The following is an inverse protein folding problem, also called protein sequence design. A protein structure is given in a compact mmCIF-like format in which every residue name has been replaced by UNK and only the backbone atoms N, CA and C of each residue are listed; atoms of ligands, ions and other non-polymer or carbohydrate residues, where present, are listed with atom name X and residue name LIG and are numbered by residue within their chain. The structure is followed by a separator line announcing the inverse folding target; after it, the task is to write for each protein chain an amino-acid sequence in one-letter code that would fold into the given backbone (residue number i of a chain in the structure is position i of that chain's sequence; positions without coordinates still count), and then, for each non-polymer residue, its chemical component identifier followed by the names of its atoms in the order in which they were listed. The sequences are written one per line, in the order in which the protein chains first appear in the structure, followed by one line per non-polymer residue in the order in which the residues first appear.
data_IF_734499180836
#
_entry.id   IF_734499180836
#
_cell.length_a   1.000
_cell.length_b   1.000
_cell.length_c   1.000
_cell.angle_alpha   90.00
_cell.angle_beta   90.00
_cell.angle_gamma   90.00
#
_symmetry.space_group_name_H-M   'P 1'
#
loop_
_entity.id
_entity.type
_entity.pdbx_description
1 polymer ?
#
# COMPACT_ATOMS: atom_id res chain seq x y z
N UNK A 1 4.63 -8.89 -4.75
CA UNK A 1 4.56 -9.97 -5.90
C UNK A 1 3.29 -10.62 -6.17
N UNK A 2 2.17 -11.17 -5.13
CA UNK A 2 1.04 -11.75 -5.93
C UNK A 2 0.71 -10.40 -6.95
N UNK A 3 0.87 -9.37 -7.02
CA UNK A 3 0.34 -8.87 -7.81
C UNK A 3 0.99 -8.76 -9.17
N UNK A 4 2.10 -8.81 -9.57
CA UNK A 4 2.68 -8.87 -10.89
C UNK A 4 1.98 -10.42 -11.02
N UNK A 5 2.56 -11.74 -10.05
CA UNK A 5 2.08 -13.22 -10.77
C UNK A 5 0.81 -13.52 -11.39
N UNK A 6 -0.19 -12.48 -11.19
CA UNK A 6 -1.39 -12.04 -11.87
C UNK A 6 -1.20 -11.50 -13.25
N UNK A 7 -0.31 -10.98 -13.43
CA UNK A 7 -0.26 -10.22 -14.55
C UNK A 7 0.25 -10.59 -15.79
N UNK A 8 1.78 -11.04 -15.02
CA UNK A 8 2.70 -11.10 -16.20
C UNK A 8 2.68 -12.18 -17.34
N UNK A 9 1.90 -13.13 -17.03
CA UNK A 9 1.62 -14.37 -18.01
C UNK A 9 0.79 -13.49 -19.34
N UNK A 10 -0.30 -12.88 -18.75
CA UNK A 10 -0.74 -12.00 -19.77
C UNK A 10 0.19 -10.57 -20.61
N UNK A 11 0.88 -9.92 -19.62
CA UNK A 11 2.09 -9.30 -20.68
C UNK A 11 2.17 -10.49 -21.55
N UNK A 12 3.37 -11.14 -21.56
CA UNK A 12 4.14 -12.27 -22.29
C UNK A 12 3.24 -12.88 -23.26
N UNK A 13 1.90 -13.31 -22.83
CA UNK A 13 0.80 -13.60 -24.52
C UNK A 13 0.54 -12.28 -25.23
N UNK A 14 1.16 -10.84 -24.95
CA UNK A 14 0.72 -10.05 -25.42
C UNK A 14 2.37 -9.56 -26.22
N UNK A 15 3.59 -10.66 -26.18
CA UNK A 15 4.48 -10.43 -26.60
C UNK A 15 5.58 -9.38 -25.74
N UNK A 16 5.48 -9.02 -24.68
CA UNK A 16 6.15 -8.24 -23.73
C UNK A 16 7.14 -8.96 -23.30
N UNK A 17 8.16 -8.93 -23.45
CA UNK A 17 9.44 -9.39 -22.37
C UNK A 17 9.16 -8.94 -20.92
N UNK A 18 9.51 -9.61 -19.75
CA UNK A 18 9.52 -9.04 -18.37
C UNK A 18 10.31 -9.32 -17.77
N UNK A 19 11.50 -8.90 -17.22
CA UNK A 19 12.07 -9.02 -16.16
C UNK A 19 11.85 -8.18 -14.67
N UNK A 20 11.64 -9.10 -13.88
CA UNK A 20 11.26 -8.50 -12.49
C UNK A 20 13.01 -8.57 -11.58
N UNK A 21 13.00 -7.52 -11.04
CA UNK A 21 14.04 -7.56 -9.42
C UNK A 21 13.33 -7.17 -8.42
N UNK A 22 13.26 -8.25 -7.61
CA UNK A 22 12.73 -8.18 -5.79
C UNK A 22 13.39 -7.91 -4.78
N UNK A 23 13.27 -6.76 -3.84
CA UNK A 23 14.17 -6.38 -3.39
C UNK A 23 13.81 -4.98 -2.32
N UNK A 24 14.15 -4.95 -1.40
CA UNK A 24 14.10 -3.30 -1.01
C UNK A 24 15.17 -3.37 0.24
N UNK A 25 15.52 -2.14 0.47
CA UNK A 25 16.40 -2.14 1.71
C UNK A 25 16.16 -2.97 3.35
N UNK A 26 15.33 -3.55 3.17
CA UNK A 26 15.15 -4.73 4.48
C UNK A 26 15.30 -6.16 4.00
N UNK A 27 15.31 -6.11 2.69
CA UNK A 27 15.16 -7.72 1.87
C UNK A 27 16.38 -8.15 1.07
N UNK A 28 17.77 -7.50 1.51
CA UNK A 28 18.21 -8.19 1.06
C UNK A 28 18.56 -9.79 0.88
N UNK A 29 18.96 -10.78 0.16
CA UNK A 29 19.35 -12.11 0.18
C UNK A 29 19.37 -12.84 1.14
N UNK A 30 18.58 -12.79 2.51
CA UNK A 30 18.53 -13.74 3.15
C UNK A 30 17.26 -13.67 3.16
N UNK A 31 16.59 -13.59 2.53
CA UNK A 31 15.31 -14.23 1.85
C UNK A 31 15.55 -15.32 0.40
N UNK A 32 16.31 -16.14 0.52
CA UNK A 32 16.84 -16.32 -0.68
C UNK A 32 15.87 -17.47 -1.56
N UNK A 33 15.19 -17.10 -1.44
CA UNK A 33 13.69 -18.02 -2.52
C UNK A 33 12.52 -16.62 -3.28
N UNK A 34 13.23 -16.36 -4.55
CA UNK A 34 12.91 -15.76 -5.87
C UNK A 34 11.64 -15.94 -5.34
N UNK A 35 10.65 -15.27 -5.76
CA UNK A 35 9.03 -15.38 -5.93
C UNK A 35 8.98 -16.12 -7.73
N UNK A 36 8.52 -16.84 -7.42
CA UNK A 36 8.56 -17.89 -9.04
C UNK A 36 7.41 -17.05 -9.37
N UNK A 37 7.47 -16.55 -10.96
CA UNK A 37 6.51 -16.26 -11.74
C UNK A 37 6.64 -17.15 -13.15
N UNK A 38 5.85 -17.78 -13.00
CA UNK A 38 6.24 -18.68 -14.63
C UNK A 38 6.51 -17.98 -15.94
N UNK A 39 7.18 -18.48 -16.14
CA UNK A 39 8.07 -18.50 -17.48
C UNK A 39 9.03 -16.40 -17.41
N UNK A 40 9.43 -16.45 -16.16
CA UNK A 40 9.86 -15.04 -16.21
C UNK A 40 11.02 -14.96 -14.83
N UNK A 41 12.02 -15.00 -15.21
CA UNK A 41 13.45 -15.07 -14.43
C UNK A 41 13.06 -13.83 -12.93
N UNK A 42 13.34 -14.13 -11.90
CA UNK A 42 12.88 -13.42 -11.48
C UNK A 42 14.69 -13.02 -10.54
N UNK A 43 14.91 -12.05 -10.42
CA UNK A 43 15.81 -11.70 -9.56
C UNK A 43 16.07 -11.00 -8.18
N UNK A 44 16.88 -11.68 -7.51
CA UNK A 44 16.78 -10.69 -5.93
C UNK A 44 18.11 -9.95 -5.75
N UNK A 45 17.64 -9.11 -5.28
CA UNK A 45 18.48 -7.56 -5.31
C UNK A 45 20.32 -8.04 -4.30
N UNK A 46 20.73 -8.39 -4.87
CA UNK A 46 22.65 -8.57 -4.64
C UNK A 46 22.75 -7.88 -2.75
N UNK A 47 23.01 -8.72 -2.23
CA UNK A 47 23.31 -8.28 -0.55
C UNK A 47 24.71 -7.63 -0.72
N UNK A 48 25.64 -7.68 -1.48
CA UNK A 48 26.93 -7.15 -1.90
C UNK A 48 26.77 -6.37 -2.50
N UNK A 49 25.71 -5.86 -3.68
CA UNK A 49 25.67 -4.63 -4.66
C UNK A 49 24.50 -3.76 -3.49
N UNK A 50 23.90 -4.10 -2.55
CA UNK A 50 23.26 -3.03 -1.52
C UNK A 50 24.07 -2.68 -0.49
N UNK A 51 24.88 -3.25 0.37
CA UNK A 51 26.24 -2.98 0.89
C UNK A 51 27.40 -1.94 0.90
N UNK A 52 27.80 -2.22 -0.70
CA UNK A 52 28.78 -1.57 -1.41
C UNK A 52 27.84 -0.14 -1.59
N UNK A 53 26.60 0.22 -2.03
CA UNK A 53 26.04 1.48 -2.16
C UNK A 53 25.46 2.14 -0.77
N UNK A 54 25.34 1.26 0.15
CA UNK A 54 25.07 2.16 1.46
C UNK A 54 26.33 2.61 1.87
N UNK A 55 27.31 1.87 1.61
CA UNK A 55 28.49 2.88 2.07
C UNK A 55 28.73 3.78 1.43
N UNK A 56 28.20 4.02 -0.18
CA UNK A 56 28.40 5.60 -0.37
C UNK A 56 27.80 6.79 -0.06
N UNK A 57 26.51 6.00 0.58
CA UNK A 57 25.64 6.95 1.18
C UNK A 57 25.84 7.59 2.15
N UNK A 58 27.21 7.63 3.19
CA UNK A 58 27.48 7.71 4.08
C UNK A 58 27.21 9.47 4.91
N UNK A 59 26.85 10.33 3.67
CA UNK A 59 26.41 11.75 4.44
C UNK A 59 24.72 11.42 4.56
N UNK A 60 23.89 10.27 4.78
CA UNK A 60 22.74 10.42 5.72
C UNK A 60 22.69 9.83 6.56
N UNK A 61 24.38 9.17 7.53
CA UNK A 61 24.38 8.85 8.45
C UNK A 61 23.50 9.34 9.89
N UNK A 62 23.07 10.40 9.41
CA UNK A 62 22.10 11.00 10.50
C UNK A 62 20.25 10.89 10.31
N UNK A 63 20.30 10.23 9.08
CA UNK A 63 19.07 9.68 8.35
C UNK A 63 19.16 8.30 8.00
N UNK A 64 19.24 7.35 8.80
CA UNK A 64 19.29 5.76 8.35
C UNK A 64 18.44 5.02 7.65
N UNK A 65 16.74 5.46 7.51
CA UNK A 65 16.31 5.22 6.87
C UNK A 65 16.50 5.21 5.57
N UNK A 66 16.35 7.40 5.22
CA UNK A 66 16.59 7.56 3.94
C UNK A 66 18.01 7.00 3.20
N UNK A 67 19.17 6.45 3.87
CA UNK A 67 20.61 6.14 3.59
C UNK A 67 20.08 4.47 3.00
N UNK A 68 18.78 3.98 3.79
CA UNK A 68 19.10 2.78 3.30
C UNK A 68 18.16 2.26 2.25
N UNK A 69 16.98 3.20 2.24
CA UNK A 69 16.15 3.43 0.86
C UNK A 69 17.15 3.73 -0.72
N UNK A 70 17.42 4.75 -0.54
CA UNK A 70 18.68 5.25 -1.25
C UNK A 70 19.63 4.38 -1.87
N UNK A 71 20.24 3.95 -1.26
CA UNK A 71 21.02 2.38 -1.07
C UNK A 71 20.77 1.41 -2.53
N UNK A 72 19.27 1.16 -1.24
CA UNK A 72 18.39 -0.10 -1.89
C UNK A 72 18.18 0.30 -3.66
N UNK A 73 17.90 1.46 -3.47
CA UNK A 73 17.12 2.02 -5.21
C UNK A 73 18.00 2.37 -6.06
N UNK A 74 19.24 2.40 -5.63
CA UNK A 74 20.31 2.57 -6.83
C UNK A 74 21.58 1.02 -6.87
N UNK A 75 21.20 0.28 -6.17
CA UNK A 75 21.73 -0.67 -6.01
C UNK A 75 20.57 -1.69 -7.19
N UNK A 76 19.35 -1.68 -6.61
CA UNK A 76 18.31 -2.66 -7.90
C UNK A 76 18.66 -1.60 -9.47
N UNK A 77 18.60 -0.42 -9.15
CA UNK A 77 18.75 -0.02 -10.70
C UNK A 77 20.30 0.37 -11.01
N UNK A 78 21.26 -0.53 -10.74
CA UNK A 78 22.95 -0.73 -11.28
C UNK A 78 22.58 -2.20 -11.89
N UNK A 79 21.72 -3.17 -10.48
CA UNK A 79 21.33 -4.91 -11.46
C UNK A 79 20.40 -4.66 -12.49
N UNK A 80 19.45 -3.49 -12.33
CA UNK A 80 18.79 -3.59 -13.79
C UNK A 80 19.43 -3.03 -15.01
N UNK A 81 21.24 -3.17 -15.02
CA UNK A 81 21.98 -2.08 -15.81
C UNK A 81 21.10 -1.09 -16.35
N UNK A 82 20.76 -0.27 -15.02
CA UNK A 82 20.72 1.06 -15.67
C UNK A 82 19.06 1.34 -16.32
N UNK A 83 18.33 0.15 -16.83
CA UNK A 83 17.85 -0.10 -17.75
C UNK A 83 17.48 0.34 -19.03
N UNK A 84 18.61 0.18 -19.60
CA UNK A 84 19.82 0.17 -20.71
C UNK A 84 18.96 -1.01 -22.05
N UNK A 85 18.44 -2.18 -21.73
CA UNK A 85 17.51 -3.36 -22.62
C UNK A 85 16.61 -3.07 -22.54
N UNK A 86 15.67 -2.03 -21.52
CA UNK A 86 14.44 -2.04 -21.49
C UNK A 86 13.92 -0.70 -22.23
N UNK A 87 12.50 -1.11 -23.13
CA UNK A 87 11.50 -0.01 -23.16
C UNK A 87 10.61 0.79 -22.47
N UNK A 88 10.67 0.26 -21.25
CA UNK A 88 9.88 1.03 -20.43
C UNK A 88 10.12 0.15 -18.80
N UNK A 89 10.62 1.31 -17.56
CA UNK A 89 11.07 0.52 -16.58
C UNK A 89 9.49 1.10 -15.49
N UNK A 90 9.35 -0.21 -15.07
CA UNK A 90 8.23 0.24 -13.97
C UNK A 90 8.79 -0.34 -12.13
N UNK A 91 8.56 0.95 -11.71
CA UNK A 91 9.05 1.15 -10.09
C UNK A 91 7.94 1.30 -9.16
N UNK A 92 7.51 0.49 -8.12
CA UNK A 92 6.77 0.68 -7.16
C UNK A 92 6.92 1.98 -6.06
N UNK A 93 5.94 2.59 -5.39
CA UNK A 93 6.64 3.69 -5.19
C UNK A 93 7.26 3.59 -3.37
N UNK A 94 7.35 2.23 -3.18
CA UNK A 94 7.90 1.81 -1.39
C UNK A 94 9.12 1.59 -1.84
N UNK A 95 10.05 2.42 -0.75
CA UNK A 95 11.13 2.32 -0.62
C UNK A 95 12.25 3.24 -1.67
N UNK A 96 11.74 4.37 -2.45
CA UNK A 96 12.12 5.11 -3.32
C UNK A 96 12.96 4.48 -4.51
N UNK A 97 12.15 2.88 -4.77
CA UNK A 97 12.54 2.89 -6.23
C UNK A 97 12.65 3.43 -7.57
N UNK A 98 11.32 4.30 -7.23
CA UNK A 98 11.61 5.02 -9.04
C UNK A 98 12.66 5.93 -8.80
N UNK A 99 13.18 6.31 -7.86
CA UNK A 99 14.34 7.51 -7.95
C UNK A 99 15.15 8.19 -8.67
N UNK A 100 16.15 6.75 -8.56
CA UNK A 100 17.20 6.47 -9.55
C UNK A 100 16.79 6.75 -11.30
N UNK A 101 15.35 6.51 -11.75
CA UNK A 101 15.14 5.83 -12.56
C UNK A 101 14.82 7.88 -13.29
N UNK A 102 14.08 7.80 -12.22
CA UNK A 102 13.25 9.65 -12.36
C UNK A 102 14.69 10.43 -12.70
N UNK A 103 15.67 10.59 -11.63
CA UNK A 103 16.55 11.03 -11.98
C UNK A 103 17.53 11.35 -13.27
N UNK A 104 17.71 9.91 -13.86
CA UNK A 104 19.03 9.62 -14.64
C UNK A 104 17.77 9.99 -15.95
N UNK A 105 16.55 9.40 -15.96
CA UNK A 105 15.99 10.41 -17.39
C UNK A 105 16.36 9.37 -18.33
N UNK A 106 16.56 8.11 -18.00
CA UNK A 106 17.42 7.38 -19.10
C UNK A 106 16.01 6.60 -19.95
N UNK A 107 15.22 6.24 -19.56
CA UNK A 107 14.22 5.26 -19.71
C UNK A 107 12.67 6.31 -19.30
N UNK A 108 11.63 6.02 -19.81
CA UNK A 108 10.07 6.17 -19.59
C UNK A 108 10.23 4.96 -18.35
N UNK A 109 9.51 6.38 -17.33
CA UNK A 109 9.40 5.45 -15.78
C UNK A 109 7.54 5.80 -15.51
N UNK A 110 7.61 4.26 -15.18
CA UNK A 110 6.06 4.41 -14.37
C UNK A 110 6.10 3.95 -13.37
N UNK A 111 5.41 4.88 -12.25
CA UNK A 111 5.22 4.93 -10.63
C UNK A 111 4.30 3.97 -10.51
N UNK A 112 4.22 3.13 -9.99
CA UNK A 112 2.94 1.69 -9.40
C UNK A 112 3.18 2.48 -7.86
N UNK A 113 1.92 3.01 -7.70
CA UNK A 113 1.40 3.41 -6.12
C UNK A 113 1.29 2.33 -5.19
N UNK A 114 1.56 1.68 -4.61
CA UNK A 114 1.17 0.98 -3.75
C UNK A 114 1.00 1.15 -2.49
N UNK A 115 1.25 2.51 -1.79
CA UNK A 115 1.16 3.22 -0.58
C UNK A 115 3.05 3.18 -0.47
N UNK A 116 3.66 4.76 -0.32
CA UNK A 116 4.81 5.22 -0.30
C UNK A 116 5.09 4.83 1.67
N UNK A 117 6.39 4.91 1.55
CA UNK A 117 6.74 5.38 2.76
C UNK A 117 5.80 6.39 3.61
N UNK A 118 6.78 7.74 3.31
CA UNK A 118 5.80 8.90 3.65
C UNK A 118 3.97 9.03 3.63
N UNK A 119 3.83 8.45 2.89
CA UNK A 119 2.10 8.42 2.88
C UNK A 119 1.75 7.29 3.95
N UNK A 120 2.26 6.37 4.27
CA UNK A 120 2.32 5.39 5.37
C UNK A 120 2.01 5.96 6.61
N UNK A 121 3.42 6.72 6.71
CA UNK A 121 3.82 7.38 8.18
C UNK A 121 2.83 8.62 8.29
N UNK A 122 1.84 8.95 7.19
CA UNK A 122 0.87 9.98 8.18
C UNK A 122 -0.15 9.20 8.70
N UNK A 123 -0.49 7.80 8.71
CA UNK A 123 -1.63 6.91 9.03
C UNK A 123 -1.01 6.15 9.85
N UNK A 124 0.33 5.63 10.10
CA UNK A 124 1.22 5.46 11.45
C UNK A 124 2.08 5.53 11.57
N UNK A 125 2.49 6.75 12.68
CA UNK A 125 3.25 7.43 12.75
C UNK A 125 4.08 6.81 13.17
N UNK A 126 5.71 6.45 13.13
CA UNK A 126 7.02 6.10 14.47
C UNK A 126 7.26 7.18 14.63
N UNK A 127 7.24 7.31 15.76
CA UNK A 127 7.99 8.20 17.11
C UNK A 127 9.42 8.26 16.68
N UNK A 128 10.11 9.67 16.66
CA UNK A 128 11.73 9.66 16.45
C UNK A 128 12.29 9.35 14.40
N UNK A 129 11.23 9.03 14.18
CA UNK A 129 11.50 9.06 12.60
C UNK A 129 10.61 10.34 11.71
N UNK A 130 10.45 11.13 12.03
CA UNK A 130 9.36 12.52 11.67
C UNK A 130 10.38 12.80 10.81
N UNK A 131 11.19 13.40 11.23
CA UNK A 131 12.79 14.15 10.13
C UNK A 131 12.55 13.26 8.94
N UNK A 132 13.09 12.04 8.89
CA UNK A 132 13.22 11.16 7.96
C UNK A 132 12.42 10.88 6.56
N UNK A 133 10.92 10.57 7.54
CA UNK A 133 9.09 10.55 7.08
C UNK A 133 9.18 11.51 6.30
N UNK A 134 9.43 12.96 6.68
CA UNK A 134 9.39 13.97 6.03
C UNK A 134 9.69 14.30 4.88
N UNK A 135 11.39 13.70 5.24
CA UNK A 135 12.36 14.16 3.80
C UNK A 135 12.05 12.74 2.86
N UNK A 136 11.38 11.32 3.02
CA UNK A 136 10.98 10.58 1.97
C UNK A 136 9.93 11.25 1.50
N UNK A 137 9.30 11.71 2.48
CA UNK A 137 7.68 12.30 1.62
C UNK A 137 8.13 13.54 0.69
N UNK A 138 8.98 14.49 0.28
CA UNK A 138 9.55 14.96 0.32
C UNK A 138 10.27 14.46 -1.34
N UNK A 139 10.74 13.70 -1.29
CA UNK A 139 11.59 13.13 -2.08
C UNK A 139 10.47 12.28 -3.09
N UNK A 140 9.37 11.47 -2.53
CA UNK A 140 8.45 11.10 -3.22
C UNK A 140 7.68 11.87 -4.16
N UNK A 141 7.01 12.87 -3.59
CA UNK A 141 6.42 13.94 -4.22
C UNK A 141 7.21 14.17 -5.38
N UNK A 142 8.47 14.68 -5.47
CA UNK A 142 8.99 15.27 -6.17
C UNK A 142 9.50 14.42 -7.45
N UNK A 143 10.01 13.34 -6.94
CA UNK A 143 10.50 12.10 -8.21
C UNK A 143 9.15 11.39 -8.89
N UNK A 144 8.08 11.12 -8.26
CA UNK A 144 6.85 10.73 -8.60
C UNK A 144 6.15 11.32 -9.99
N UNK A 145 6.24 12.75 -9.34
CA UNK A 145 6.30 13.73 -10.21
C UNK A 145 6.29 13.74 -11.41
N UNK A 146 7.77 13.47 -11.51
CA UNK A 146 8.71 13.50 -12.56
C UNK A 146 8.36 12.13 -13.48
N UNK A 147 7.79 10.81 -13.42
CA UNK A 147 7.62 9.95 -13.84
C UNK A 147 7.15 10.37 -15.14
N UNK A 148 6.76 9.75 -16.20
CA UNK A 148 6.12 9.51 -17.78
C UNK A 148 4.36 9.07 -16.92
N UNK A 149 4.39 8.28 -16.74
CA UNK A 149 3.07 8.25 -15.94
C UNK A 149 2.90 7.38 -14.62
N UNK A 150 1.87 8.08 -14.06
CA UNK A 150 1.79 7.03 -12.38
C UNK A 150 0.38 7.07 -12.61
N UNK A 151 0.33 5.98 -11.81
CA UNK A 151 -0.52 4.43 -11.59
C UNK A 151 -0.58 4.42 -10.17
N UNK A 152 -1.86 4.31 -9.60
CA UNK A 152 -2.30 3.57 -8.34
C UNK A 152 -3.39 2.51 -8.58
N UNK A 153 -3.99 1.86 -7.17
CA UNK A 153 -5.19 0.73 -7.44
C UNK A 153 -6.72 1.33 -7.16
N UNK A 154 -6.29 2.79 -6.57
CA UNK A 154 -7.81 3.35 -6.93
C UNK A 154 -8.08 4.93 -6.64
N UNK A 155 -9.44 4.98 -6.86
CA UNK A 155 -9.58 6.71 -7.00
C UNK A 155 -9.34 7.50 -5.86
N UNK A 156 -9.09 6.70 -4.72
CA UNK A 156 -8.95 7.72 -3.74
C UNK A 156 -7.85 8.24 -3.98
N UNK A 157 -6.71 7.45 -4.04
CA UNK A 157 -5.35 7.28 -3.94
C UNK A 157 -4.77 7.90 -5.13
N UNK A 158 -5.24 7.91 -6.74
CA UNK A 158 -5.36 8.57 -7.64
C UNK A 158 -5.61 10.31 -7.39
N UNK A 159 -6.37 10.60 -6.52
CA UNK A 159 -6.76 11.78 -5.99
C UNK A 159 -5.64 12.31 -5.34
N UNK A 160 -5.53 11.80 -4.51
CA UNK A 160 -4.51 12.01 -3.64
C UNK A 160 -3.21 12.16 -4.46
N UNK A 161 -2.62 11.35 -4.84
CA UNK A 161 -1.19 11.74 -5.88
C UNK A 161 -1.35 12.56 -7.01
N UNK A 162 -2.64 12.80 -7.19
CA UNK A 162 -2.69 14.23 -8.65
C UNK A 162 -2.90 15.21 -7.58
N UNK A 163 -3.16 15.39 -6.61
CA UNK A 163 -3.10 16.73 -5.60
C UNK A 163 -1.27 16.70 -5.01
N UNK A 164 -0.37 16.00 -4.82
CA UNK A 164 0.59 15.84 -4.48
C UNK A 164 1.85 16.36 -5.43
N UNK A 165 1.27 16.14 -6.86
CA UNK A 165 1.88 15.83 -7.92
C UNK A 165 1.94 16.97 -9.13
N UNK A 166 0.41 17.18 -8.45
CA UNK A 166 0.50 18.12 -9.59
C UNK A 166 -0.29 17.44 -11.11
N UNK A 167 0.03 16.23 -11.13
CA UNK A 167 0.24 15.45 -12.48
C UNK A 167 -1.41 14.70 -12.41
N UNK A 168 -1.59 14.06 -13.67
CA UNK A 168 -2.95 13.30 -13.70
C UNK A 168 -2.52 11.60 -13.08
N UNK A 169 -3.14 11.32 -12.47
CA UNK A 169 -2.60 10.16 -12.08
C UNK A 169 -3.82 8.65 -12.67
N UNK A 170 -3.54 7.63 -12.94
CA UNK A 170 -4.63 6.51 -13.09
C UNK A 170 -4.70 5.67 -12.31
N UNK A 171 -5.93 5.53 -12.00
CA UNK A 171 -6.76 4.34 -10.85
C UNK A 171 -6.88 3.11 -12.11
N UNK A 172 -6.07 2.00 -11.62
CA UNK A 172 -6.13 0.75 -11.98
C UNK A 172 -6.07 -0.30 -11.09
N UNK A 173 -7.37 -0.72 -11.27
CA UNK A 173 -7.23 -2.02 -9.66
C UNK A 173 -6.32 -2.59 -9.94
N UNK A 174 -5.85 -3.60 -8.87
CA UNK A 174 -5.64 -5.10 -9.19
C UNK A 174 -6.00 -6.04 -10.23
N UNK A 175 -5.26 -6.65 -10.61
CA UNK A 175 -5.78 -7.97 -11.14
C UNK A 175 -6.19 -9.34 -10.38
N UNK A 176 -7.48 -9.96 -10.35
CA UNK A 176 -7.60 -11.00 -9.20
C UNK A 176 -7.93 -12.21 -10.01
N UNK A 177 -7.09 -13.31 -9.73
CA UNK A 177 -7.58 -14.68 -10.63
C UNK A 177 -8.29 -15.26 -9.26
N UNK A 178 -9.66 -15.46 -9.49
CA UNK A 178 -10.43 -16.29 -8.41
C UNK A 178 -10.21 -17.68 -8.07
N UNK A 179 -10.20 -17.81 -6.91
CA UNK A 179 -9.94 -19.50 -6.57
C UNK A 179 -11.55 -19.87 -7.02
N UNK A 180 -11.61 -20.97 -7.09
CA UNK A 180 -12.93 -21.52 -7.50
C UNK A 180 -12.89 -22.36 -6.02
N UNK A 181 -14.55 -21.43 -5.21
CA UNK A 181 -14.44 -21.93 -4.17
C UNK A 181 -15.74 -22.58 -3.81
N UNK A 182 -15.75 -24.18 -3.09
CA UNK A 182 -17.16 -24.73 -3.42
C UNK A 182 -18.26 -23.72 -2.91
N UNK A 183 -19.51 -24.64 -3.48
CA UNK A 183 -20.88 -23.57 -3.06
C UNK A 183 -21.39 -23.18 -1.84
N UNK A 184 -21.02 -23.98 -0.71
CA UNK A 184 -21.51 -23.42 0.11
C UNK A 184 -20.88 -24.14 1.52
N UNK A 185 -20.14 -22.98 2.74
CA UNK A 185 -20.15 -23.51 4.27
C UNK A 185 -20.71 -22.83 4.95
N UNK A 186 -21.69 -23.59 5.73
CA UNK A 186 -22.53 -23.42 6.68
C UNK A 186 -22.16 -21.70 7.63
N UNK A 187 -22.30 -21.06 7.75
CA UNK A 187 -22.12 -19.91 8.25
C UNK A 187 -21.86 -20.17 10.15
N UNK A 188 -20.70 -19.26 10.33
CA UNK A 188 -20.35 -19.59 11.59
C UNK A 188 -20.92 -19.03 12.91
N UNK A 189 -21.82 -17.76 12.21
CA UNK A 189 -22.58 -16.94 12.97
C UNK A 189 -21.93 -15.82 13.32
N UNK A 190 -20.59 -15.88 12.82
CA UNK A 190 -19.41 -14.36 13.74
C UNK A 190 -19.11 -13.28 11.73
N UNK A 191 -18.94 -12.18 12.68
CA UNK A 191 -17.95 -11.99 11.70
C UNK A 191 -16.43 -11.80 11.50
N UNK A 192 -16.24 -11.41 10.46
CA UNK A 192 -14.76 -11.72 10.41
C UNK A 192 -14.05 -9.71 9.62
N UNK A 193 -13.00 -10.21 10.62
CA UNK A 193 -12.11 -9.23 10.02
C UNK A 193 -10.66 -9.99 9.94
N UNK A 194 -10.03 -9.73 8.94
CA UNK A 194 -8.88 -10.06 8.47
C UNK A 194 -7.64 -9.46 8.30
N UNK A 195 -6.27 -9.55 9.06
CA UNK A 195 -5.57 -8.36 9.08
C UNK A 195 -4.57 -7.92 10.07
N UNK A 196 -3.77 -7.44 9.88
CA UNK A 196 -2.79 -6.95 11.80
C UNK A 196 -3.78 -6.19 11.97
N UNK A 197 -3.36 -6.46 13.86
CA UNK A 197 -4.17 -5.63 14.92
C UNK A 197 -3.09 -4.36 14.34
N UNK A 198 -3.33 -3.51 13.57
CA UNK A 198 -2.53 -2.22 13.44
C UNK A 198 -4.15 -0.78 13.17
N UNK A 199 -3.43 0.26 13.86
CA UNK A 199 -3.99 1.88 14.21
C UNK A 199 -4.89 1.92 13.42
N UNK A 200 -4.76 1.82 11.47
CA UNK A 200 -4.89 2.34 10.17
C UNK A 200 -5.99 1.24 9.92
N UNK A 201 -5.95 -0.12 10.82
CA UNK A 201 -6.62 -1.21 10.23
C UNK A 201 -8.36 -1.04 10.63
N UNK A 202 -8.21 0.07 11.90
CA UNK A 202 -9.60 0.45 12.31
C UNK A 202 -10.09 -0.82 13.31
N UNK A 203 -9.26 -0.68 14.07
CA UNK A 203 -9.72 -2.18 15.25
C UNK A 203 -10.58 -1.19 16.43
N UNK A 204 -9.87 0.13 16.24
CA UNK A 204 -11.09 1.27 17.28
C UNK A 204 -12.26 1.37 17.06
N UNK A 205 -12.45 1.46 15.58
CA UNK A 205 -13.83 2.12 15.17
C UNK A 205 -14.74 0.89 15.54
N UNK A 206 -14.22 -0.49 15.39
CA UNK A 206 -15.25 -1.86 15.51
C UNK A 206 -15.80 -1.94 17.05
N UNK A 207 -14.29 -1.25 18.12
CA UNK A 207 -14.75 -2.03 19.13
C UNK A 207 -15.77 -0.96 19.51
N UNK A 208 -15.95 0.54 18.92
CA UNK A 208 -16.72 1.76 18.98
C UNK A 208 -18.26 1.26 18.89
N UNK A 209 -18.09 0.59 17.28
CA UNK A 209 -19.29 0.34 16.49
C UNK A 209 -20.20 -0.82 17.59
N UNK A 210 -19.48 -1.55 18.04
CA UNK A 210 -19.76 -2.44 18.76
C UNK A 210 -20.31 -2.45 20.06
N UNK A 211 -19.58 -1.61 20.81
CA UNK A 211 -20.11 -0.51 22.19
C UNK A 211 -21.47 -0.21 22.01
N UNK A 212 -21.60 0.13 21.14
CA UNK A 212 -22.46 1.26 20.73
C UNK A 212 -24.23 0.30 20.36
N UNK A 213 -23.68 -0.78 19.74
CA UNK A 213 -24.56 -2.32 19.72
C UNK A 213 -25.50 -2.78 20.62
N UNK A 214 -24.56 -2.70 21.95
CA UNK A 214 -24.37 -3.21 23.28
C UNK A 214 -24.69 -5.16 23.19
N UNK A 215 -25.95 -5.21 23.90
CA UNK A 215 -26.28 -6.42 23.79
C UNK A 215 -26.53 -7.38 22.56
N UNK A 216 -26.72 -5.93 21.31
CA UNK A 216 -27.13 -6.80 19.80
C UNK A 216 -25.70 -7.01 19.32
N UNK A 217 -24.50 -6.81 19.58
CA UNK A 217 -23.77 -6.85 19.16
C UNK A 217 -23.05 -8.10 18.90
N UNK A 218 -22.89 -8.52 17.44
CA UNK A 218 -22.14 -9.78 17.00
C UNK A 218 -20.80 -9.74 17.78
N UNK A 219 -20.40 -11.65 17.85
CA UNK A 219 -18.94 -11.85 17.75
C UNK A 219 -18.49 -11.83 16.38
N UNK A 220 -17.06 -11.16 17.04
CA UNK A 220 -16.18 -11.01 14.99
C UNK A 220 -15.22 -11.71 16.02
N UNK A 221 -14.31 -12.26 14.75
CA UNK A 221 -13.07 -13.34 15.03
C UNK A 221 -12.44 -11.98 14.12
N UNK A 222 -10.95 -11.54 14.87
CA UNK A 222 -10.35 -11.23 13.89
C UNK A 222 -8.88 -11.89 14.00
N UNK A 223 -8.37 -11.90 12.66
CA UNK A 223 -7.35 -13.31 12.29
C UNK A 223 -6.21 -12.66 11.88
N UNK A 224 -5.20 -12.13 12.62
CA UNK A 224 -3.91 -11.43 11.98
C UNK A 224 -2.90 -11.17 13.24
N UNK A 225 -1.56 -10.77 12.62
CA UNK A 225 -0.56 -10.79 13.55
C UNK A 225 -0.57 -9.17 14.50
N UNK A 226 -0.68 -9.51 15.78
CA UNK A 226 -0.38 -8.33 16.86
C UNK A 226 0.71 -7.39 15.70
N UNK A 227 0.53 -5.68 16.11
CA UNK A 227 1.74 -4.86 15.80
C UNK A 227 1.71 -4.21 16.94
N UNK A 228 3.00 -3.01 16.92
CA UNK A 228 3.35 -2.30 17.84
C UNK A 228 2.06 -1.20 17.71
N UNK A 229 1.30 -0.81 19.14
CA UNK A 229 0.81 0.62 19.53
C UNK A 229 1.42 1.50 18.87
N UNK A 230 1.93 2.99 18.47
CA UNK A 230 2.15 4.08 18.72
C UNK A 230 3.53 3.91 19.30
N UNK A 231 4.05 4.84 19.83
CA UNK A 231 5.46 5.34 20.56
C UNK A 231 5.64 4.77 21.87
N UNK A 232 4.49 4.51 22.32
CA UNK A 232 4.81 3.57 23.84
C UNK A 232 5.56 1.82 23.60
N UNK A 233 5.74 1.39 22.39
CA UNK A 233 5.64 0.35 22.20
C UNK A 233 5.23 -0.80 22.40
N UNK A 234 3.79 -1.14 22.88
CA UNK A 234 2.95 -1.75 23.58
C UNK A 234 2.48 -2.17 21.73
N UNK A 235 2.06 -3.59 22.85
CA UNK A 235 0.81 -4.23 22.05
C UNK A 235 -0.27 -3.59 21.77
N UNK A 236 -0.67 -3.49 20.24
CA UNK A 236 -2.13 -2.95 20.13
C UNK A 236 -3.06 -3.84 20.42
N UNK A 237 -3.11 -5.26 21.04
CA UNK A 237 -4.28 -5.77 21.55
C UNK A 237 -4.22 -5.54 22.47
N UNK A 238 -2.90 -5.54 23.50
CA UNK A 238 -3.15 -4.73 24.95
C UNK A 238 -3.75 -3.84 25.03
N UNK A 239 -3.17 -2.36 24.08
CA UNK A 239 -4.10 -1.44 23.86
C UNK A 239 -5.95 -1.46 23.84
N UNK A 240 -6.25 -2.05 23.04
CA UNK A 240 -7.35 -2.30 22.73
C UNK A 240 -8.13 -2.80 24.20
N UNK A 241 -7.59 -4.06 24.92
CA UNK A 241 -8.13 -4.77 25.75
C UNK A 241 -8.20 -3.98 26.81
N UNK A 242 -7.50 -2.61 27.17
CA UNK A 242 -7.23 -1.84 28.29
C UNK A 242 -8.09 -0.70 27.82
N UNK A 243 -8.72 -0.23 26.55
CA UNK A 243 -9.46 0.56 26.06
C UNK A 243 -11.26 0.13 26.04
N UNK A 244 -11.02 -0.84 25.64
CA UNK A 244 -12.20 -1.55 25.60
C UNK A 244 -12.31 -2.78 26.33
N UNK A 245 -12.68 -3.09 27.42
CA UNK A 245 -12.38 -4.09 28.42
C UNK A 245 -13.72 -5.53 27.81
N UNK A 246 -14.64 -4.94 27.67
CA UNK A 246 -16.20 -5.24 27.44
C UNK A 246 -16.60 -5.89 26.15
N UNK A 247 -15.14 -5.26 24.73
CA UNK A 247 -15.29 -5.26 23.59
C UNK A 247 -14.34 -6.46 22.94
N UNK A 248 -12.90 -6.08 23.28
CA UNK A 248 -11.71 -6.73 22.73
C UNK A 248 -11.46 -8.09 23.75
N UNK A 249 -11.59 -9.34 23.22
CA UNK A 249 -11.53 -10.39 24.03
C UNK A 249 -12.84 -10.95 24.71
N UNK A 250 -13.56 -10.52 24.54
CA UNK A 250 -14.81 -11.05 24.90
C UNK A 250 -16.03 -10.66 23.50
N UNK A 251 -16.05 -9.83 22.94
CA UNK A 251 -16.81 -9.73 21.44
C UNK A 251 -15.88 -9.71 20.11
N UNK A 252 -14.69 -8.99 20.51
CA UNK A 252 -14.06 -9.04 19.48
C UNK A 252 -12.77 -10.45 19.71
N UNK A 253 -12.81 -11.19 19.48
CA UNK A 253 -11.80 -12.44 19.25
C UNK A 253 -10.45 -11.94 18.47
N UNK A 254 -9.50 -12.10 18.92
CA UNK A 254 -8.36 -12.12 18.29
C UNK A 254 -7.39 -13.45 17.83
N UNK A 255 -7.10 -13.95 16.86
CA UNK A 255 -6.61 -14.69 16.52
C UNK A 255 -5.38 -14.51 15.86
N UNK A 256 -4.01 -15.74 15.90
CA UNK A 256 -2.65 -15.46 15.14
C UNK A 256 -3.00 -15.29 13.67
N UNK A 257 -2.51 -15.19 12.77
CA UNK A 257 -2.11 -14.74 11.58
C UNK A 257 -1.97 -16.57 10.83
N UNK A 258 -2.73 -16.65 9.89
CA UNK A 258 -2.87 -18.24 9.45
C UNK A 258 -3.00 -18.01 7.91
N UNK A 259 -2.99 -19.35 7.72
CA UNK A 259 -2.43 -19.57 6.03
C UNK A 259 -3.41 -19.05 5.25
N UNK A 260 -3.18 -18.80 3.70
CA UNK A 260 -4.05 -17.98 2.97
C UNK A 260 -5.16 -19.39 2.52
N UNK A 261 -5.00 -20.32 2.77
CA UNK A 261 -5.87 -21.60 2.48
C UNK A 261 -7.11 -21.27 3.75
N UNK A 262 -6.83 -21.02 4.84
CA UNK A 262 -7.24 -21.08 5.98
C UNK A 262 -8.14 -19.47 6.13
N UNK A 263 -7.60 -18.47 5.80
CA UNK A 263 -8.46 -17.52 5.29
C UNK A 263 -9.32 -17.79 4.47
N UNK A 264 -9.33 -18.46 3.39
CA UNK A 264 -10.39 -18.19 2.51
C UNK A 264 -11.47 -18.94 3.06
N UNK A 265 -11.56 -20.46 3.82
CA UNK A 265 -12.33 -20.69 4.90
C UNK A 265 -13.18 -20.13 5.55
N UNK A 266 -12.18 -19.34 6.32
CA UNK A 266 -12.70 -18.46 7.44
C UNK A 266 -13.78 -17.71 6.48
N UNK A 267 -13.42 -16.73 5.69
CA UNK A 267 -14.08 -16.07 5.05
C UNK A 267 -15.08 -16.75 4.29
N UNK A 268 -15.32 -17.77 3.90
CA UNK A 268 -16.82 -18.44 3.60
C UNK A 268 -17.25 -18.83 4.67
N UNK A 269 -16.74 -18.73 5.71
CA UNK A 269 -17.56 -19.66 6.79
C UNK A 269 -18.18 -18.40 7.83
N UNK A 270 -18.17 -17.43 7.04
CA UNK A 270 -18.01 -15.93 8.18
C UNK A 270 -19.49 -15.24 7.78
N UNK A 271 -19.92 -15.11 9.10
CA UNK A 271 -21.80 -14.17 8.56
C UNK A 271 -21.33 -13.15 7.63
N UNK A 272 -20.59 -12.08 8.08
CA UNK A 272 -19.89 -11.35 7.23
C UNK A 272 -18.27 -10.89 7.15
N UNK A 273 -18.06 -10.58 6.30
CA UNK A 273 -16.86 -10.01 5.91
C UNK A 273 -16.40 -8.41 6.50
N UNK A 274 -15.45 -7.93 7.20
CA UNK A 274 -15.71 -6.46 7.68
C UNK A 274 -14.04 -6.40 7.30
N UNK A 275 -13.62 -4.88 6.34
CA UNK A 275 -12.52 -3.87 6.53
C UNK A 275 -12.79 -2.99 6.70
N UNK A 276 -12.76 -2.24 8.00
CA UNK A 276 -12.65 -1.10 9.02
C UNK A 276 -11.43 -0.37 8.60
N UNK A 277 -10.96 -0.98 7.83
CA UNK A 277 -9.72 0.22 7.51
C UNK A 277 -9.82 2.01 7.38
N UNK A 278 -8.99 2.88 8.25
CA UNK A 278 -9.39 4.26 8.30
C UNK A 278 -8.66 4.95 6.78
N UNK A 279 -7.76 4.28 6.24
CA UNK A 279 -6.63 4.00 5.68
C UNK A 279 -6.75 2.86 4.90
N UNK A 280 -6.50 2.63 3.11
CA UNK A 280 -5.26 1.47 2.29
C UNK A 280 -5.76 2.15 1.38
N UNK A 281 -4.61 1.98 0.75
CA UNK A 281 -4.41 2.48 -0.94
C UNK A 281 -4.96 1.06 -1.83
N UNK A 282 -5.50 -0.06 -1.64
CA UNK A 282 -6.56 -0.82 -2.45
C UNK A 282 -7.33 -1.74 -1.18
N UNK A 283 -6.87 -2.38 -0.42
CA UNK A 283 -6.99 -3.58 0.80
C UNK A 283 -7.71 -5.26 -0.30
N UNK A 284 -6.20 -5.90 -0.69
CA UNK A 284 -6.36 -7.19 -1.06
C UNK A 284 -7.57 -8.40 -0.54
N UNK A 285 -7.79 -8.12 0.90
CA UNK A 285 -8.43 -8.59 2.04
C UNK A 285 -10.24 -8.73 1.61
N UNK A 286 -10.28 -7.08 1.16
CA UNK A 286 -11.76 -7.28 0.68
C UNK A 286 -11.80 -7.51 -0.81
N UNK A 287 -11.24 -7.45 -1.35
CA UNK A 287 -10.89 -8.44 -2.70
C UNK A 287 -11.52 -10.28 -2.45
N UNK A 288 -10.80 -10.67 -1.85
CA UNK A 288 -11.23 -11.80 -1.17
C UNK A 288 -12.63 -11.99 -0.37
N UNK A 289 -12.55 -11.17 0.65
CA UNK A 289 -13.91 -11.23 1.34
C UNK A 289 -15.33 -11.45 0.05
N UNK A 290 -14.87 -10.33 -0.64
CA UNK A 290 -16.28 -9.74 -1.76
C UNK A 290 -16.33 -11.38 -2.72
N UNK A 291 -15.31 -12.19 -3.44
CA UNK A 291 -14.54 -13.18 -3.60
C UNK A 291 -15.23 -14.52 -2.93
N UNK A 292 -15.36 -14.41 -1.58
CA UNK A 292 -15.98 -15.15 -0.68
C UNK A 292 -17.64 -15.81 -1.21
N UNK A 293 -18.11 -14.43 -1.63
CA UNK A 293 -19.95 -14.59 -1.97
C UNK A 293 -20.63 -14.67 -0.46
N UNK A 294 -19.63 -14.13 0.50
CA UNK A 294 -20.11 -13.60 1.59
C UNK A 294 -20.58 -12.20 1.62
N UNK A 295 -21.75 -11.54 2.84
CA UNK A 295 -21.57 -9.90 2.70
C UNK A 295 -20.11 -9.12 3.00
N UNK A 296 -19.76 -8.77 2.92
CA UNK A 296 -18.88 -7.39 2.79
C UNK A 296 -18.69 -6.09 3.34
N UNK A 297 -18.36 -5.58 3.89
CA UNK A 297 -18.80 -4.42 5.04
C UNK A 297 -17.36 -3.98 4.46
N UNK A 298 -17.23 -2.61 3.84
CA UNK A 298 -15.99 -1.86 3.73
C UNK A 298 -15.96 -0.30 3.70
N UNK A 299 -14.93 0.20 4.70
CA UNK A 299 -15.18 1.89 4.67
C UNK A 299 -14.42 2.19 3.47
N UNK A 300 -15.04 3.13 3.29
CA UNK A 300 -14.54 4.43 2.36
C UNK A 300 -13.32 4.13 2.51
N UNK A 301 -12.30 4.41 3.64
CA UNK A 301 -10.93 4.37 3.48
C UNK A 301 -10.28 3.49 2.98
N UNK A 302 -10.89 2.67 2.80
CA UNK A 302 -9.70 1.10 1.78
C UNK A 302 -10.63 1.30 0.09
N UNK A 303 -9.51 1.74 -0.14
CA UNK A 303 -9.57 1.90 -1.85
C UNK A 303 -10.43 0.59 -2.76
N UNK A 304 -10.75 -0.31 -2.41
CA UNK A 304 -11.60 -1.08 -2.45
C UNK A 304 -12.81 -1.09 -2.29
N UNK A 305 -12.98 -0.08 -1.83
CA UNK A 305 -14.68 0.53 -1.79
C UNK A 305 -15.26 1.13 -3.00
N UNK A 306 -14.32 1.48 -4.24
CA UNK A 306 -14.94 1.79 -5.29
C UNK A 306 -15.01 0.34 -6.06
N UNK A 307 -14.84 -0.67 -5.29
CA UNK A 307 -15.72 -1.99 -6.36
C UNK A 307 -17.22 -1.56 -5.70
N UNK A 308 -17.62 -1.27 -4.71
CA UNK A 308 -19.08 -1.60 -3.99
C UNK A 308 -19.81 -0.57 -4.51
N UNK A 309 -21.02 -1.04 -4.63
CA UNK A 309 -22.18 -0.28 -4.36
C UNK A 309 -23.25 -0.47 -3.34
N UNK A 310 -23.64 0.17 -2.62
CA UNK A 310 -23.76 -0.11 -0.91
C UNK A 310 -25.64 -0.80 -1.21
N UNK A 311 -25.78 -2.02 -0.53
CA UNK A 311 -26.42 -2.39 -0.46
C UNK A 311 -26.61 -3.68 -1.99
N UNK A 312 -26.31 -3.81 -2.84
CA UNK A 312 -26.57 -4.37 -4.12
C UNK A 312 -25.44 -5.70 -3.98
N UNK A 313 -24.23 -4.67 -3.85
CA UNK A 313 -22.82 -6.27 -3.61
C UNK A 313 -21.92 -5.88 -2.82
N UNK A 314 -22.23 -5.19 -1.59
CA UNK A 314 -21.56 -5.49 -0.50
C UNK A 314 -21.87 -4.01 0.24
N UNK A 315 -21.43 -3.52 1.46
CA UNK A 315 -22.05 -2.52 2.29
C UNK A 315 -20.88 -1.51 2.56
N UNK A 316 -20.89 -0.39 2.47
CA UNK A 316 -20.04 0.82 2.78
C UNK A 316 -20.42 1.75 4.26
N UNK A 317 -19.69 2.08 4.52
CA UNK A 317 -19.93 3.08 5.69
C UNK A 317 -18.20 4.22 5.54
N UNK A 318 -18.58 5.32 6.18
CA UNK A 318 -17.70 6.14 6.07
C UNK A 318 -16.44 5.94 7.04
N UNK A 319 -15.00 6.33 5.94
CA UNK A 319 -13.96 6.04 7.09
C UNK A 319 -13.81 6.81 8.61
N UNK A 320 -13.76 5.78 9.61
CA UNK A 320 -13.46 6.10 10.85
C UNK A 320 -15.31 6.27 11.36
N UNK A 321 -15.81 6.38 10.81
CA UNK A 321 -17.36 6.79 11.73
C UNK A 321 -18.06 5.10 12.30
N UNK A 322 -17.34 4.83 13.60
CA UNK A 322 -18.22 3.71 14.05
C UNK A 322 -19.62 3.95 14.34
N UNK A 323 -20.45 5.05 14.66
CA UNK A 323 -21.93 5.20 14.30
C UNK A 323 -22.38 4.36 12.83
N UNK A 324 -22.11 4.76 12.14
CA UNK A 324 -22.24 4.24 10.84
C UNK A 324 -21.82 3.07 10.71
N UNK A 325 -20.76 2.53 10.54
CA UNK A 325 -20.49 0.87 10.98
C UNK A 325 -21.63 0.22 11.86
N UNK A 326 -21.80 0.80 13.25
CA UNK A 326 -23.09 0.26 14.02
C UNK A 326 -24.62 0.15 13.01
N UNK A 327 -24.52 0.88 12.62
CA UNK A 327 -25.83 1.14 11.85
C UNK A 327 -25.78 -0.31 10.37
N UNK A 328 -24.65 -0.21 9.83
CA UNK A 328 -24.59 -1.13 9.24
C UNK A 328 -24.56 -2.65 9.28
N UNK A 329 -24.08 -3.21 10.54
CA UNK A 329 -23.90 -3.86 11.52
C UNK A 329 -25.40 -4.46 11.68
N UNK A 330 -26.07 -3.62 12.48
CA UNK A 330 -27.51 -3.57 12.86
C UNK A 330 -28.48 -3.93 11.03
N UNK A 331 -28.26 -3.26 10.13
CA UNK A 331 -28.80 -3.78 8.98
C UNK A 331 -28.27 -5.31 8.75
N UNK A 332 -26.93 -5.63 8.65
CA UNK A 332 -27.12 -6.67 8.18
C UNK A 332 -27.66 -8.10 9.38
N UNK A 333 -27.60 -7.85 10.40
CA UNK A 333 -27.91 -8.45 11.28
C UNK A 333 -29.63 -8.81 11.54
N UNK A 334 -30.20 -8.04 10.62
CA UNK A 334 -31.86 -7.78 10.55
C UNK A 334 -32.56 -7.97 9.32
N UNK A 335 -31.54 -8.07 8.09
CA UNK A 335 -31.36 -8.45 6.79
C UNK A 335 -31.71 -10.10 6.41
N UNK A 336 -32.65 -10.34 5.23
CA UNK A 336 -32.96 -11.74 5.43
C UNK A 336 -31.97 -12.37 4.96
N UNK A 337 -31.94 -14.04 5.13
CA UNK A 337 -30.20 -14.94 4.62
C UNK A 337 -30.50 -15.06 2.83
N UNK A 338 -31.85 -14.80 2.09
CA UNK A 338 -32.28 -14.89 0.99
C UNK A 338 -31.09 -13.27 0.50
N UNK A 339 -31.86 -12.16 0.80
CA UNK A 339 -31.24 -10.79 0.57
C UNK A 339 -29.39 -10.86 0.29
N UNK A 340 -28.95 -11.12 1.63
CA UNK A 340 -27.45 -11.44 2.27
C UNK A 340 -27.12 -12.11 1.20
N UNK A 341 -27.44 -13.43 0.54
CA UNK A 341 -26.58 -14.43 -0.52
C UNK A 341 -26.99 -13.63 -1.72
N UNK A 342 -28.01 -12.83 -1.93
CA UNK A 342 -28.08 -12.28 -3.34
C UNK A 342 -26.42 -10.91 -3.50
N UNK A 343 -26.45 -10.08 -2.29
CA UNK A 343 -25.69 -9.41 -2.39
C UNK A 343 -24.08 -10.26 -2.34
N UNK A 344 -24.44 -11.25 -1.61
CA UNK A 344 -22.78 -11.70 -1.80
C UNK A 344 -22.23 -12.47 -3.27
N UNK A 345 -23.53 -12.94 -3.87
CA UNK A 345 -23.56 -13.50 -5.38
C UNK A 345 -23.53 -11.99 -6.36
N UNK A 346 -23.40 -10.97 -6.36
CA UNK A 346 -22.90 -9.89 -6.90
C UNK A 346 -21.88 -9.12 -6.45
N UNK A 347 -20.85 -9.48 -5.04
CA UNK A 347 -20.30 -9.23 -5.24
C UNK A 347 -19.05 -10.03 -5.76
N UNK A 348 -19.11 -11.34 -5.66
CA UNK A 348 -18.79 -12.52 -6.80
C UNK A 348 -18.22 -11.86 -8.12
N UNK A 349 -19.53 -11.27 -8.57
CA UNK A 349 -19.45 -11.17 -10.32
C UNK A 349 -18.82 -10.06 -10.33
N UNK A 350 -18.59 -9.14 -9.36
CA UNK A 350 -18.31 -7.77 -9.36
C UNK A 350 -16.70 -7.92 -9.34
N UNK A 351 -15.93 -8.65 -8.42
CA UNK A 351 -14.58 -8.66 -8.53
C UNK A 351 -14.44 -9.74 -10.09
N UNK A 352 -14.81 -10.89 -10.40
CA UNK A 352 -15.18 -11.27 -11.75
C UNK A 352 -14.78 -10.81 -13.02
N UNK A 353 -15.71 -10.09 -12.86
CA UNK A 353 -15.67 -8.97 -14.19
C UNK A 353 -14.78 -7.60 -14.27
N UNK A 354 -14.61 -7.08 -13.11
CA UNK A 354 -14.06 -5.24 -12.59
C UNK A 354 -12.21 -5.77 -12.57
N UNK A 355 -11.97 -7.03 -11.95
CA UNK A 355 -10.50 -7.41 -11.79
C UNK A 355 -10.36 -8.87 -12.67
N UNK A 356 -10.96 -8.79 -13.85
CA UNK A 356 -10.42 -9.78 -14.90
C UNK A 356 -9.05 -9.49 -15.23
N UNK A 357 -8.14 -10.27 -15.41
CA UNK A 357 -6.44 -9.93 -15.50
C UNK A 357 -6.19 -9.65 -16.79
N UNK A 358 -6.64 -10.57 -18.08
CA UNK A 358 -6.58 -9.97 -19.31
C UNK A 358 -6.84 -8.29 -19.33
N UNK A 359 -8.29 -7.88 -18.95
CA UNK A 359 -9.28 -6.16 -18.90
C UNK A 359 -7.73 -5.57 -18.54
N UNK A 360 -7.01 -5.81 -16.84
CA UNK A 360 -6.39 -4.47 -16.48
C UNK A 360 -5.26 -5.14 -17.24
N UNK A 361 -4.62 -5.95 -17.36
CA UNK A 361 -3.28 -6.32 -18.86
C UNK A 361 -3.59 -5.03 -19.42
N UNK A 362 -4.46 -5.24 -20.19
CA UNK A 362 -5.00 -4.37 -21.80
C UNK A 362 -4.88 -3.22 -21.14
N UNK A 363 -4.87 -2.45 -20.06
CA UNK A 363 -5.44 -1.43 -19.48
C UNK A 363 -3.66 -0.63 -19.00
N UNK A 364 -3.26 -1.41 -18.68
CA UNK A 364 -1.28 -1.17 -18.00
C UNK A 364 -0.79 -1.35 -19.13
N UNK A 365 -0.85 -2.59 -20.11
CA UNK A 365 -0.01 -2.05 -21.18
C UNK A 365 -0.41 -0.67 -22.08
N UNK A 366 -1.66 -0.02 -22.37
CA UNK A 366 -1.94 1.05 -22.41
C UNK A 366 -1.21 2.26 -22.08
N UNK A 367 -1.21 2.11 -20.84
CA UNK A 367 -0.20 3.00 -20.36
C UNK A 367 1.28 2.86 -20.24
N UNK A 368 1.67 1.61 -20.60
CA UNK A 368 3.26 1.17 -20.49
C UNK A 368 3.46 2.45 -22.21
N UNK A 369 2.94 2.13 -22.95
CA UNK A 369 2.81 2.60 -24.51
C UNK A 369 2.72 4.04 -24.59
N UNK A 370 1.45 5.15 -23.69
CA UNK A 370 1.57 6.23 -23.42
C UNK A 370 2.68 6.28 -23.06
N UNK A 371 3.41 5.98 -21.90
CA UNK A 371 5.16 6.40 -21.53
C UNK A 371 5.71 6.49 -22.49
N UNK A 372 6.13 5.03 -22.70
CA UNK A 372 7.03 5.22 -24.40
C UNK A 372 6.32 6.50 -25.37
N UNK A 373 5.52 6.74 -25.48
CA UNK A 373 5.46 7.60 -26.56
C UNK A 373 5.80 9.12 -26.01
N UNK A 374 5.23 9.13 -24.70
CA UNK A 374 5.26 10.59 -24.02
C UNK A 374 6.78 11.30 -24.08
N UNK A 375 7.72 9.57 -23.25
CA UNK A 375 9.08 9.74 -23.37
C UNK A 375 10.15 10.81 -24.57
N UNK A 376 9.39 10.00 -25.63
CA UNK A 376 10.43 10.15 -26.98
C UNK A 376 9.49 11.63 -27.31
N UNK A 377 8.55 12.44 -26.73
CA UNK A 377 7.81 13.29 -27.56
C UNK A 377 7.94 14.74 -26.78
N UNK A 378 8.25 14.65 -25.64
CA UNK A 378 8.36 15.25 -24.33
C UNK A 378 10.27 15.62 -24.28
N UNK A 379 10.72 17.03 -24.27
CA UNK A 379 12.21 17.19 -23.86
C UNK A 379 12.07 16.81 -22.05
N UNK A 380 12.50 16.08 -21.69
CA UNK A 380 13.21 15.50 -20.48
C UNK A 380 13.09 17.11 -19.04
N UNK A 381 12.51 17.21 -18.47
CA UNK A 381 12.47 17.64 -17.42
C UNK A 381 13.16 17.42 -16.32
N UNK A 382 14.83 18.23 -16.51
CA UNK A 382 15.50 17.46 -15.11
C UNK A 382 14.76 17.85 -13.71
N UNK A 383 15.00 16.79 -12.87
CA UNK A 383 14.63 17.35 -11.87
C UNK A 383 15.63 18.62 -10.97
N UNK A 384 15.15 19.44 -11.07
CA UNK A 384 16.37 20.69 -9.95
C UNK A 384 17.44 20.31 -9.93
N UNK A 385 18.95 20.58 -9.80
CA UNK A 385 20.36 19.60 -9.94
C UNK A 385 20.24 19.40 -7.99
N UNK A 386 20.06 20.36 -7.70
CA UNK A 386 19.70 20.22 -6.28
C UNK A 386 19.53 19.09 -5.52
N UNK A 387 18.03 18.36 -5.98
CA UNK A 387 17.54 17.77 -5.66
C UNK A 387 17.68 15.80 -6.36
N UNK A 388 18.78 16.53 -7.32
CA UNK A 388 19.02 14.72 -8.35
C UNK A 388 20.82 14.62 -7.23
N UNK A 389 21.04 15.99 -6.59
CA UNK A 389 22.92 15.75 -5.97
C UNK A 389 21.92 15.08 -4.34
N UNK A 390 21.12 15.66 -4.14
CA UNK A 390 20.68 14.85 -2.95
C UNK A 390 20.62 13.32 -3.16
N UNK A 391 19.95 13.24 -3.88
CA UNK A 391 19.69 11.96 -4.56
C UNK A 391 20.68 11.04 -4.56
N UNK A 392 21.81 11.61 -4.82
CA UNK A 392 23.29 10.95 -5.39
C UNK A 392 23.92 10.39 -3.92
N UNK A 393 25.34 9.91 -4.02
CA UNK A 393 26.11 9.41 -3.25
C UNK A 393 27.09 10.97 -3.29
N UNK A 394 27.51 11.53 -2.26
CA UNK A 394 28.19 12.95 -1.98
C UNK A 394 29.51 12.64 -2.52
N UNK A 395 30.10 13.20 -3.12
CA UNK A 395 31.44 12.95 -4.13
C UNK A 395 32.84 13.11 -3.45
N UNK A 396 32.51 13.72 -1.86
CA UNK A 396 32.99 13.78 -0.69
C UNK A 396 32.40 13.39 0.35
N UNK A 397 32.96 12.78 1.31
CA UNK A 397 32.51 12.37 2.55
C UNK A 397 33.14 13.02 3.76
N UNK A 398 31.82 13.34 4.45
CA UNK A 398 32.45 13.37 6.01
C UNK A 398 31.43 14.47 6.98
N UNK A 399 30.50 14.76 6.46
CA UNK A 399 29.22 15.54 7.60
C UNK A 399 28.36 14.57 7.39
N UNK A 400 27.74 14.23 8.70
CA UNK A 400 26.49 14.18 9.35
C UNK A 400 25.13 14.42 8.78
N UNK A 401 25.40 15.68 8.62
CA UNK A 401 24.56 17.13 8.04
C UNK A 401 24.80 17.44 7.00
N UNK A 402 25.49 16.62 6.19
CA UNK A 402 26.54 17.20 4.21
C UNK A 402 24.75 17.40 3.52
N UNK A 403 23.50 16.21 4.02
CA UNK A 403 22.65 16.43 3.48
C UNK A 403 21.66 17.70 3.23
N UNK A 404 22.12 18.63 4.16
CA UNK A 404 21.27 19.54 4.40
C UNK A 404 22.11 21.04 3.40
N UNK A 405 23.36 20.93 2.69
CA UNK A 405 24.46 21.49 1.80
C UNK A 405 23.44 21.74 0.52
N UNK A 406 22.36 20.83 0.56
CA UNK A 406 21.70 20.56 -1.03
C UNK A 406 20.44 21.42 -0.74
N UNK A 407 20.16 22.02 0.58
CA UNK A 407 18.68 23.14 0.54
C UNK A 407 18.88 24.29 0.65
N UNK A 408 18.35 24.56 -0.14
CA UNK A 408 18.55 26.35 0.25
C UNK A 408 18.63 26.87 1.49
N UNK A 409 19.55 27.42 1.82
CA UNK A 409 19.57 27.63 3.08
C UNK A 409 18.95 29.09 3.48
N UNK A 410 18.96 29.80 2.92
CA UNK A 410 17.50 31.13 3.51
C UNK A 410 15.95 30.12 3.53
N UNK A 411 15.84 29.24 2.46
CA UNK A 411 14.34 28.53 3.49
C UNK A 411 14.31 27.50 4.27
N UNK A 412 15.13 27.00 4.88
CA UNK A 412 15.98 25.98 6.00
C UNK A 412 15.90 27.14 7.23
N UNK A 413 16.41 28.48 7.42
CA UNK A 413 16.39 29.46 8.39
C UNK A 413 15.12 30.47 8.36
N UNK A 414 14.21 30.42 7.40
CA UNK A 414 13.43 31.21 7.59
C UNK A 414 12.31 30.01 7.92
N UNK A 415 12.38 28.80 7.75
CA UNK A 415 11.40 28.14 8.44
C UNK A 415 11.73 27.44 9.87
N UNK A 416 12.94 27.51 10.22
CA UNK A 416 13.64 27.51 11.63
C UNK A 416 12.84 28.83 12.24
N UNK A 417 12.99 29.91 11.65
CA UNK A 417 12.46 30.88 12.36
C UNK A 417 10.93 31.33 12.82
N UNK A 418 10.24 30.89 11.45
CA UNK A 418 9.04 30.73 11.67
C UNK A 418 8.38 29.47 12.90
N UNK A 419 9.20 28.27 12.84
CA UNK A 419 9.01 26.99 14.16
C UNK A 419 8.73 27.94 15.07
N UNK A 420 10.28 28.46 15.36
CA UNK A 420 10.59 28.68 16.74
C UNK A 420 9.34 29.89 17.16
N UNK A 421 9.17 30.89 16.12
CA UNK A 421 8.48 31.90 16.47
C UNK A 421 7.08 31.63 16.86
N UNK A 422 6.14 30.16 16.51
CA UNK A 422 5.03 29.67 17.14
C UNK A 422 5.53 28.87 18.00
N UNK A 423 6.44 28.53 18.54
CA UNK A 423 6.76 27.75 19.96
C UNK A 423 7.04 28.99 20.89
N UNK A 424 7.10 30.08 20.59
CA UNK A 424 7.01 31.03 21.65
C UNK A 424 5.58 31.81 21.83
N UNK A 425 4.79 31.73 20.87
CA UNK A 425 3.42 32.02 20.95
C UNK A 425 2.32 31.21 21.42
N UNK A 426 2.61 30.15 21.93
CA UNK A 426 1.68 29.08 22.44
C UNK A 426 2.43 28.90 23.80
#
# INVERSE_FOLDING_TARGET
MTFYRTLVPFYRSQGIDVSVIEGSASWAAEHSNPAEIEGVHVEVLERARLDAWYARFDQYAALPLLRRHLAAAWAMWEQADFGRDFDVVEACDWGLLFVPPAIEASRPLVVQCHGSVGQISVHDPVEGEESCSITLHLLERACIGAAQHIQTLSRANAAFWSAETGREVSAIPPAWIGRSLPDSHPSSGRGLVIGRVQRWKGPQILCEALKRLGDRAPMVDWVGRDTVWGAQQSSSAAHLSAAYPEIWGRKVIQHPQVTSAEVAARQQAALFNLVPSTWDVFNFTAVEAMASGRPTIVSTGAGASDLIEDGVNGFLFPSGDAEALASVLDRILTESAEKLTEIGRAAQETVRSALNPEKIAKQRIAAYRAAIHDFAQRPRVPLSGWLGDICRPAQSSSNEMAFLEGFPLRQIVKHAAQRTSRRIWR
#
